data_IF_610672342432
#
_entry.id   IF_610672342432
#
_cell.length_a   1.000
_cell.length_b   1.000
_cell.length_c   1.000
_cell.angle_alpha   90.00
_cell.angle_beta   90.00
_cell.angle_gamma   90.00
#
_symmetry.space_group_name_H-M   'P 1'
#
loop_
_entity.id
_entity.type
_entity.pdbx_description
1 polymer ?
#
# COMPACT_ATOMS: atom_id res chain seq x y z
N UNK A 1 -0.51 17.78 -20.03
CA UNK A 1 0.39 16.60 -20.24
C UNK A 1 2.07 18.13 -20.96
N UNK A 2 2.91 18.40 -20.41
CA UNK A 2 4.49 18.90 -20.67
C UNK A 2 4.97 18.55 -21.46
N UNK A 3 5.98 18.75 -22.34
CA UNK A 3 6.80 18.16 -23.07
C UNK A 3 7.64 17.68 -22.60
N UNK A 4 8.55 15.94 -22.71
CA UNK A 4 9.11 14.93 -21.81
C UNK A 4 10.07 14.70 -22.91
N UNK A 5 11.48 14.63 -22.14
CA UNK A 5 12.69 13.40 -22.83
C UNK A 5 12.32 11.83 -22.42
N UNK A 6 12.43 11.43 -23.45
CA UNK A 6 12.00 10.05 -23.18
C UNK A 6 13.94 9.19 -22.93
N UNK A 7 13.93 8.12 -22.61
CA UNK A 7 15.36 7.47 -22.51
C UNK A 7 15.00 6.27 -21.76
N UNK A 8 15.81 5.04 -22.36
CA UNK A 8 15.62 3.75 -21.78
C UNK A 8 16.96 3.41 -21.23
N UNK A 9 16.56 2.88 -20.06
CA UNK A 9 17.78 2.54 -18.81
C UNK A 9 18.16 1.30 -19.65
N UNK A 10 19.56 0.83 -19.69
CA UNK A 10 20.62 -0.47 -19.70
C UNK A 10 20.52 -1.20 -18.81
N UNK A 11 20.48 -0.69 -17.75
CA UNK A 11 21.02 -1.88 -16.44
C UNK A 11 20.32 -0.55 -15.58
N UNK A 12 20.57 -1.43 -13.94
CA UNK A 12 20.06 -0.80 -12.67
C UNK A 12 21.44 0.35 -12.29
N UNK A 13 22.25 0.24 -13.31
CA UNK A 13 23.26 1.07 -12.54
C UNK A 13 23.18 2.64 -13.44
N UNK A 14 23.01 2.27 -14.61
CA UNK A 14 22.64 2.83 -15.38
C UNK A 14 20.95 4.15 -15.49
N UNK A 15 20.29 3.28 -14.82
CA UNK A 15 18.89 3.75 -14.30
C UNK A 15 19.39 4.58 -13.40
N UNK A 16 20.13 4.12 -12.08
CA UNK A 16 21.03 5.10 -10.95
C UNK A 16 21.52 6.52 -11.75
N UNK A 17 22.28 6.01 -12.61
CA UNK A 17 23.23 7.67 -13.18
C UNK A 17 21.83 8.60 -13.64
N UNK A 18 21.54 7.84 -14.39
CA UNK A 18 20.42 8.76 -15.22
C UNK A 18 19.38 9.30 -14.49
N UNK A 19 19.05 9.28 -13.33
CA UNK A 19 17.69 9.75 -12.14
C UNK A 19 18.64 10.89 -11.69
N UNK A 20 20.30 10.14 -10.76
CA UNK A 20 20.55 10.91 -10.32
C UNK A 20 21.23 12.28 -10.79
N UNK A 21 21.34 12.42 -12.25
CA UNK A 21 22.00 13.15 -13.37
C UNK A 21 20.82 14.30 -13.39
N UNK A 22 19.68 14.34 -12.85
CA UNK A 22 18.69 15.11 -13.72
C UNK A 22 16.84 14.76 -12.41
N UNK A 23 17.22 15.92 -11.70
CA UNK A 23 16.28 15.56 -10.12
C UNK A 23 14.66 15.94 -11.14
N UNK A 24 14.69 16.48 -11.81
CA UNK A 24 13.44 16.67 -12.32
C UNK A 24 12.70 15.12 -13.28
N UNK A 25 13.83 14.04 -13.44
CA UNK A 25 13.31 13.05 -14.25
C UNK A 25 12.26 12.09 -13.08
N UNK A 26 11.76 11.30 -14.39
CA UNK A 26 11.08 10.33 -13.44
C UNK A 26 11.18 8.61 -13.96
N UNK A 27 11.14 7.89 -12.90
CA UNK A 27 11.16 6.69 -13.96
C UNK A 27 9.42 6.12 -14.21
N UNK A 28 9.68 5.51 -15.07
CA UNK A 28 8.57 4.50 -15.98
C UNK A 28 8.74 3.06 -15.89
N UNK A 29 7.99 2.62 -15.45
CA UNK A 29 7.49 1.30 -15.68
C UNK A 29 5.91 0.87 -16.26
N UNK A 30 5.30 0.28 -15.65
CA UNK A 30 3.66 0.22 -16.25
C UNK A 30 2.80 1.72 -15.97
N UNK A 31 3.51 2.99 -16.26
CA UNK A 31 2.78 4.31 -16.21
C UNK A 31 1.25 4.17 -15.46
N UNK A 32 0.86 2.98 -14.98
CA UNK A 32 -0.76 3.45 -14.48
C UNK A 32 -1.08 4.63 -13.43
N UNK A 33 0.22 5.61 -12.88
CA UNK A 33 0.00 6.59 -12.11
C UNK A 33 0.77 7.58 -12.62
N UNK A 34 1.47 7.37 -12.49
CA UNK A 34 2.60 8.00 -12.96
C UNK A 34 1.88 9.14 -14.24
N UNK A 35 1.65 8.64 -15.36
CA UNK A 35 0.82 9.27 -16.56
C UNK A 35 -0.43 9.39 -16.43
N UNK A 36 -1.23 9.20 -15.10
CA UNK A 36 -2.19 9.48 -14.92
C UNK A 36 -2.12 10.97 -14.13
N UNK A 37 -1.20 11.25 -13.55
CA UNK A 37 -0.76 12.21 -13.01
C UNK A 37 0.30 13.71 -13.99
N UNK A 38 0.49 12.99 -14.57
CA UNK A 38 1.29 14.04 -16.22
C UNK A 38 -0.08 14.21 -16.87
N UNK A 39 -1.01 13.71 -17.17
CA UNK A 39 -2.14 14.01 -17.62
C UNK A 39 -2.74 15.05 -16.63
N UNK A 40 -2.78 15.08 -15.45
CA UNK A 40 -3.25 16.21 -15.11
C UNK A 40 -2.93 17.63 -14.70
N UNK A 41 -1.28 17.46 -15.13
CA UNK A 41 -0.40 18.45 -14.75
C UNK A 41 0.73 18.28 -13.55
N UNK A 42 -0.19 17.36 -12.85
CA UNK A 42 0.28 17.32 -11.56
C UNK A 42 1.83 16.66 -10.66
N UNK A 43 2.39 16.01 -11.86
CA UNK A 43 3.39 15.71 -12.34
C UNK A 43 4.21 16.39 -13.57
N UNK A 44 5.32 16.94 -13.77
CA UNK A 44 5.29 17.51 -14.93
C UNK A 44 6.97 17.16 -15.35
N UNK A 45 7.14 15.84 -15.10
CA UNK A 45 8.98 15.91 -15.21
C UNK A 45 9.43 15.99 -16.82
N UNK A 46 10.70 16.52 -16.56
CA UNK A 46 11.34 16.98 -17.87
C UNK A 46 12.01 15.38 -18.63
N UNK A 47 11.76 14.49 -18.28
CA UNK A 47 12.59 13.53 -18.79
C UNK A 47 11.81 12.12 -17.98
N UNK A 48 11.51 11.15 -19.22
CA UNK A 48 11.02 9.81 -18.70
C UNK A 48 12.05 8.62 -18.59
N UNK A 49 12.73 7.97 -17.25
CA UNK A 49 13.37 6.93 -17.87
C UNK A 49 12.61 5.91 -17.59
N UNK A 50 12.79 5.17 -19.23
CA UNK A 50 12.02 3.38 -18.94
C UNK A 50 13.04 2.35 -18.54
N UNK A 51 12.20 1.39 -17.25
CA UNK A 51 12.88 0.68 -16.75
C UNK A 51 12.06 -0.78 -17.18
N UNK A 52 11.24 -0.59 -17.86
CA UNK A 52 10.79 -1.99 -18.22
C UNK A 52 10.95 -2.71 -18.90
N UNK A 53 12.60 -2.62 -19.29
CA UNK A 53 13.18 -4.31 -19.74
C UNK A 53 14.80 -4.27 -18.82
N UNK A 54 14.68 -3.77 -17.43
CA UNK A 54 15.50 -4.36 -16.62
C UNK A 54 15.13 -5.72 -16.14
N UNK A 55 16.11 -6.57 -15.89
CA UNK A 55 15.96 -7.78 -15.57
C UNK A 55 15.07 -7.72 -14.28
N UNK A 56 13.90 -7.32 -13.71
CA UNK A 56 13.74 -7.29 -12.13
C UNK A 56 12.16 -8.17 -12.09
N UNK A 57 11.88 -8.80 -13.20
CA UNK A 57 10.70 -9.30 -13.50
C UNK A 57 10.47 -10.90 -12.93
N UNK A 58 11.21 -10.98 -12.17
CA UNK A 58 11.30 -12.79 -11.17
C UNK A 58 10.93 -12.69 -9.84
N UNK A 59 10.29 -13.68 -9.60
CA UNK A 59 9.26 -14.53 -8.18
C UNK A 59 10.51 -15.88 -8.13
N UNK A 60 11.68 -15.31 -7.08
CA UNK A 60 12.44 -16.32 -6.41
C UNK A 60 12.47 -17.17 -4.84
N UNK A 61 12.80 -18.26 -4.84
CA UNK A 61 13.05 -18.49 -3.40
C UNK A 61 14.49 -17.56 -3.01
N UNK A 62 14.33 -17.46 -1.56
CA UNK A 62 15.73 -16.67 -1.03
C UNK A 62 15.61 -17.86 0.39
N UNK A 63 17.05 -17.47 0.63
CA UNK A 63 17.97 -18.87 1.12
C UNK A 63 17.08 -18.76 2.71
N UNK A 64 16.64 -17.94 3.19
CA UNK A 64 15.87 -17.88 4.70
C UNK A 64 14.54 -18.57 4.23
N UNK A 65 14.01 -19.34 3.17
CA UNK A 65 12.48 -19.69 3.09
C UNK A 65 11.66 -18.70 2.55
N UNK A 66 12.02 -17.43 2.23
CA UNK A 66 11.20 -16.48 1.85
C UNK A 66 10.92 -16.27 0.58
N UNK A 67 10.57 -14.96 -0.13
CA UNK A 67 10.48 -14.84 -1.46
C UNK A 67 10.59 -13.52 -1.87
N UNK A 68 11.72 -13.28 -2.86
CA UNK A 68 12.31 -12.03 -3.58
C UNK A 68 11.32 -12.05 -4.68
N UNK A 69 10.76 -11.03 -5.15
CA UNK A 69 9.79 -10.50 -5.97
C UNK A 69 10.21 -9.25 -6.79
N UNK A 70 10.79 -9.20 -7.65
CA UNK A 70 11.38 -8.22 -8.54
C UNK A 70 10.36 -6.99 -8.91
N UNK A 71 10.97 -5.48 -8.86
CA UNK A 71 9.79 -4.69 -8.99
C UNK A 71 8.97 -4.47 -10.59
N UNK A 72 9.77 -4.94 -11.33
CA UNK A 72 8.73 -5.24 -12.45
C UNK A 72 7.79 -6.31 -12.81
N UNK A 73 7.72 -7.50 -11.52
CA UNK A 73 6.81 -8.06 -12.13
C UNK A 73 4.68 -7.28 -12.07
N UNK A 74 4.79 -7.60 -13.21
CA UNK A 74 3.38 -6.94 -13.07
C UNK A 74 1.95 -7.82 -11.96
N UNK A 75 0.96 -7.21 -11.41
CA UNK A 75 0.26 -6.71 -10.39
C UNK A 75 -0.32 -8.35 -10.78
N UNK A 76 -0.98 -8.52 -12.15
CA UNK A 76 -1.06 -9.49 -12.19
C UNK A 76 -0.71 -10.86 -11.95
N UNK A 77 0.28 -10.74 -12.72
CA UNK A 77 1.41 -12.02 -12.70
C UNK A 77 1.74 -12.52 -11.34
N UNK A 78 1.96 -11.55 -10.25
CA UNK A 78 1.82 -11.80 -8.83
C UNK A 78 0.78 -12.41 -7.96
N UNK A 79 -0.37 -12.10 -8.49
CA UNK A 79 -1.49 -12.15 -7.96
C UNK A 79 -1.76 -13.88 -7.89
N UNK A 80 -1.29 -14.30 -9.48
CA UNK A 80 -1.53 -15.73 -9.68
C UNK A 80 -0.63 -16.85 -9.50
N UNK A 81 1.04 -16.02 -9.11
CA UNK A 81 1.92 -16.69 -9.00
C UNK A 81 1.89 -18.04 -7.66
N UNK A 82 2.47 -19.18 -8.05
CA UNK A 82 1.73 -20.26 -7.62
C UNK A 82 2.34 -20.62 -6.08
N UNK A 83 3.56 -19.63 -6.10
CA UNK A 83 4.40 -19.37 -4.29
C UNK A 83 3.00 -18.40 -3.79
N UNK A 84 2.33 -17.97 -4.35
CA UNK A 84 2.04 -16.82 -3.54
C UNK A 84 0.21 -17.20 -3.29
N UNK A 85 0.18 -17.73 -4.43
CA UNK A 85 -1.35 -18.28 -3.96
C UNK A 85 -0.85 -19.39 -2.70
N UNK A 86 -0.35 -20.32 -3.05
CA UNK A 86 0.13 -21.41 -1.75
C UNK A 86 0.43 -21.01 -0.64
N UNK A 87 1.25 -19.83 -0.59
CA UNK A 87 2.08 -19.46 0.92
C UNK A 87 1.52 -18.30 1.25
N UNK A 88 0.88 -17.06 0.50
CA UNK A 88 0.80 -15.64 0.69
C UNK A 88 -0.51 -14.99 0.08
N UNK A 89 -1.42 -15.75 0.04
CA UNK A 89 -3.12 -15.83 -0.42
C UNK A 89 -3.71 -14.47 0.18
N UNK A 90 -2.99 -14.05 1.33
CA UNK A 90 -3.25 -12.25 1.85
C UNK A 90 -3.23 -11.67 0.71
N UNK A 91 -1.82 -11.51 0.15
CA UNK A 91 -1.07 -10.64 -0.98
C UNK A 91 -1.72 -10.88 -2.27
N UNK A 92 -2.38 -12.20 -2.65
CA UNK A 92 -2.65 -12.30 -3.77
C UNK A 92 -4.08 -11.82 -3.48
N UNK A 93 -5.40 -11.71 -2.67
CA UNK A 93 -6.15 -11.24 -2.47
C UNK A 93 -6.66 -9.44 -2.12
N UNK A 94 -5.34 -8.82 -1.69
CA UNK A 94 -5.30 -7.90 -1.83
C UNK A 94 -5.19 -6.85 -3.11
N UNK A 95 -4.38 -7.65 -3.66
CA UNK A 95 -3.86 -7.46 -5.21
C UNK A 95 -5.12 -7.59 -5.83
N UNK A 96 -5.70 -8.60 -6.01
CA UNK A 96 -7.41 -8.57 -6.43
C UNK A 96 -8.08 -8.07 -6.52
N UNK A 97 -8.49 -7.61 -4.98
CA UNK A 97 -9.14 -6.15 -4.94
C UNK A 97 -9.04 -4.52 -4.90
N UNK A 98 -7.98 -4.67 -5.78
CA UNK A 98 -7.42 -3.62 -6.62
C UNK A 98 -7.54 -3.46 -7.86
N UNK A 99 -7.73 -1.70 -8.28
CA UNK A 99 -7.41 -1.71 -9.59
C UNK A 99 -8.49 -2.46 -10.64
N UNK A 100 -8.66 -2.80 -12.11
CA UNK A 100 -9.03 -3.43 -12.58
C UNK A 100 -8.26 -4.42 -13.21
N UNK A 101 -8.66 -5.50 -14.11
CA UNK A 101 -7.60 -6.57 -14.68
C UNK A 101 -6.40 -5.98 -15.88
N UNK A 102 -7.06 -5.02 -16.70
CA UNK A 102 -6.18 -4.39 -17.72
C UNK A 102 -5.33 -3.52 -16.67
N UNK A 103 -5.63 -3.27 -15.65
CA UNK A 103 -4.28 -1.96 -15.17
C UNK A 103 -3.33 -3.03 -14.20
N UNK A 104 -4.03 -4.48 -13.68
CA UNK A 104 -2.66 -5.35 -12.96
C UNK A 104 -1.94 -5.47 -14.32
N UNK A 105 -2.58 -6.22 -15.53
CA UNK A 105 -1.73 -6.67 -16.01
C UNK A 105 -0.49 -5.62 -16.40
N UNK A 106 -0.42 -4.29 -16.45
CA UNK A 106 0.71 -3.44 -16.86
C UNK A 106 1.07 -2.66 -15.24
N UNK A 107 0.29 -2.08 -14.24
CA UNK A 107 1.30 -2.05 -13.17
C UNK A 107 2.09 -3.18 -12.55
N UNK A 108 3.63 -2.35 -12.24
CA UNK A 108 4.43 -2.86 -11.82
C UNK A 108 4.55 -2.73 -10.42
N UNK A 109 4.88 -4.09 -9.58
CA UNK A 109 5.31 -3.94 -7.77
C UNK A 109 5.51 -3.21 -7.31
N UNK A 110 6.76 -2.67 -7.81
CA UNK A 110 7.60 -1.73 -7.29
C UNK A 110 6.92 -0.43 -7.61
N UNK A 111 6.25 -0.22 -9.00
CA UNK A 111 5.19 0.99 -8.66
C UNK A 111 3.81 1.12 -7.76
N UNK A 112 3.82 -0.05 -7.81
CA UNK A 112 2.25 -0.33 -6.88
C UNK A 112 2.66 0.37 -5.76
N UNK A 113 3.96 0.62 -5.09
CA UNK A 113 4.43 0.93 -3.73
C UNK A 113 3.95 2.27 -3.92
N UNK A 114 4.60 2.71 -5.14
CA UNK A 114 5.00 4.30 -4.84
C UNK A 114 3.80 4.89 -5.33
N UNK A 115 2.37 4.86 -6.03
CA UNK A 115 1.47 5.06 -6.31
C UNK A 115 0.92 6.39 -4.94
N UNK A 116 0.62 7.82 -5.99
CA UNK A 116 0.09 8.66 -5.01
C UNK A 116 -1.37 8.77 -4.51
N UNK A 117 -1.18 9.48 -3.40
CA UNK A 117 -2.94 9.63 -2.85
C UNK A 117 -4.10 9.85 -4.30
N UNK A 118 -5.02 9.72 -3.80
CA UNK A 118 -6.46 9.67 -4.73
C UNK A 118 -7.35 10.95 -4.21
N UNK A 119 -7.06 12.12 -3.63
CA UNK A 119 -7.10 13.13 -2.86
C UNK A 119 -7.79 13.88 -4.13
N UNK A 120 -9.01 14.44 -4.32
CA UNK A 120 -9.34 14.91 -5.32
C UNK A 120 -8.75 16.38 -5.38
N UNK A 121 -8.15 17.38 -4.29
CA UNK A 121 -7.14 18.19 -3.88
C UNK A 121 -5.95 17.87 -4.74
N UNK A 122 -5.23 17.30 -4.42
CA UNK A 122 -4.52 16.87 -5.05
C UNK A 122 -4.50 16.64 -6.29
N UNK A 123 -5.62 16.31 -6.72
CA UNK A 123 -5.24 16.43 -8.53
C UNK A 123 -6.09 17.37 -8.99
N UNK A 124 -6.74 18.14 -8.24
CA UNK A 124 -7.30 20.18 -9.03
C UNK A 124 -5.89 20.52 -8.82
N UNK A 125 -5.34 21.25 -9.76
CA UNK A 125 -4.40 21.99 -9.36
C UNK A 125 -4.73 23.86 -9.21
N UNK A 126 -5.96 23.76 -9.13
CA UNK A 126 -6.61 25.18 -8.76
C UNK A 126 -6.93 25.06 -7.58
N UNK A 127 -6.86 23.92 -6.44
CA UNK A 127 -7.10 24.36 -5.34
C UNK A 127 -5.62 23.95 -4.29
N UNK A 128 -5.42 24.83 -3.24
CA UNK A 128 -4.59 24.58 -2.37
C UNK A 128 -4.22 22.94 -2.08
N UNK A 129 -3.03 23.09 -1.94
CA UNK A 129 -2.51 21.34 -1.46
C UNK A 129 -0.84 21.16 -1.60
N UNK A 130 -0.61 21.30 -0.02
CA UNK A 130 0.61 21.06 0.47
C UNK A 130 2.03 19.71 -0.44
N UNK A 131 0.91 18.73 -0.34
CA UNK A 131 1.40 17.53 -0.69
C UNK A 131 2.06 17.90 -2.61
N UNK A 132 1.49 18.87 -2.90
CA UNK A 132 2.02 19.41 -4.51
C UNK A 132 2.75 20.23 -4.27
N UNK A 133 1.92 21.57 -3.66
CA UNK A 133 2.87 22.96 -3.26
C UNK A 133 3.14 23.30 -2.15
N UNK A 134 4.05 22.92 -1.45
CA UNK A 134 4.32 22.96 -0.05
C UNK A 134 3.91 24.44 0.94
N UNK A 135 3.39 24.94 1.85
CA UNK A 135 2.99 25.83 2.12
C UNK A 135 1.42 26.64 1.73
N UNK A 136 1.21 25.57 0.75
CA UNK A 136 0.05 26.76 -0.26
C UNK A 136 -1.60 26.26 0.72
N UNK A 137 -1.41 25.07 1.53
CA UNK A 137 -2.29 24.67 2.68
C UNK A 137 -3.35 23.47 2.29
N UNK A 138 -4.16 22.91 2.69
CA UNK A 138 -4.85 21.88 2.59
C UNK A 138 -6.48 22.23 2.54
N UNK A 139 -7.05 21.84 1.04
CA UNK A 139 -8.32 22.25 0.67
C UNK A 139 -8.76 21.58 1.31
N UNK A 140 -8.57 19.68 1.51
CA UNK A 140 -9.38 18.61 1.89
C UNK A 140 -9.74 19.18 3.43
N UNK A 141 -9.11 19.71 4.29
CA UNK A 141 -9.33 20.33 5.65
C UNK A 141 -10.09 21.05 5.83
N UNK A 142 -11.84 21.09 6.69
CA UNK A 142 -12.68 21.65 6.31
C UNK A 142 -13.29 21.86 4.91
N UNK A 143 -12.73 20.86 4.09
CA UNK A 143 -13.38 20.55 2.30
C UNK A 143 -14.29 19.45 3.01
N UNK A 144 -14.77 18.79 1.57
CA UNK A 144 -15.26 17.24 1.42
C UNK A 144 -13.94 16.30 1.50
N UNK A 145 -14.41 15.54 2.32
CA UNK A 145 -13.01 14.90 3.05
C UNK A 145 -13.48 13.05 2.76
N UNK A 146 -14.91 13.06 2.66
CA UNK A 146 -15.60 11.29 2.56
C UNK A 146 -13.88 10.26 2.47
N UNK A 147 -13.20 10.19 1.76
CA UNK A 147 -12.40 9.35 1.45
C UNK A 147 -10.93 9.26 1.86
N UNK A 148 -11.03 10.94 3.21
CA UNK A 148 -9.52 11.01 3.58
C UNK A 148 -8.96 10.41 4.78
N UNK A 149 -7.99 10.61 5.65
CA UNK A 149 -7.31 9.88 6.42
C UNK A 149 -8.36 10.31 7.75
N UNK A 150 -8.37 9.29 8.65
CA UNK A 150 -8.62 9.28 10.21
C UNK A 150 -7.64 9.06 11.13
N UNK A 151 -6.58 8.49 10.67
CA UNK A 151 -5.06 8.39 10.98
C UNK A 151 -3.94 8.69 11.08
N UNK A 152 -3.25 8.89 12.08
CA UNK A 152 -1.73 9.38 11.35
C UNK A 152 -2.29 11.22 10.40
N UNK A 153 -2.90 11.75 10.56
CA UNK A 153 -2.99 13.49 9.94
C UNK A 153 -2.09 13.85 10.27
N UNK A 154 -1.75 15.10 9.79
CA UNK A 154 -1.41 15.97 10.40
C UNK A 154 -1.91 17.90 9.92
N UNK A 155 -1.92 18.46 10.02
CA UNK A 155 -2.40 20.12 10.26
C UNK A 155 -2.06 20.67 8.53
N UNK A 156 -1.25 19.35 8.07
CA UNK A 156 -0.66 19.56 6.64
C UNK A 156 -1.44 19.19 5.50
N UNK A 157 -1.66 18.18 6.22
CA UNK A 157 -2.36 17.30 5.10
C UNK A 157 -2.81 15.99 5.68
N UNK A 158 -4.37 15.59 5.46
CA UNK A 158 -5.29 14.39 5.75
C UNK A 158 -5.51 13.52 4.36
N UNK A 159 -4.71 13.43 3.20
CA UNK A 159 -4.65 12.36 2.76
C UNK A 159 -4.71 10.80 2.72
N UNK A 160 -4.30 9.89 1.92
CA UNK A 160 -4.41 8.43 2.03
C UNK A 160 -3.54 7.57 1.15
N UNK A 161 -3.08 6.50 1.65
CA UNK A 161 -2.20 6.11 0.68
C UNK A 161 -3.36 4.56 -0.03
N UNK A 162 -3.39 4.60 -1.06
CA UNK A 162 -4.42 4.12 -2.00
C UNK A 162 -4.14 2.85 -2.20
N UNK A 163 -3.13 1.81 -2.21
CA UNK A 163 -2.64 0.84 -2.46
C UNK A 163 -3.27 -0.47 -1.64
N UNK A 164 -3.88 -1.29 -2.19
CA UNK A 164 -4.78 -2.59 -1.26
C UNK A 164 -3.23 -3.40 -1.05
N UNK A 165 -2.46 -3.63 -1.93
CA UNK A 165 -1.16 -4.28 -1.68
C UNK A 165 -0.44 -4.47 -0.85
N UNK A 166 -0.03 -2.89 -0.11
CA UNK A 166 0.90 -2.62 0.48
C UNK A 166 0.28 -2.96 1.77
N UNK A 167 -1.03 -2.79 2.22
CA UNK A 167 -1.75 -3.26 3.50
C UNK A 167 -1.15 -4.20 3.68
N UNK A 168 -1.74 -5.72 2.36
CA UNK A 168 -0.69 -6.87 2.79
C UNK A 168 0.40 -7.11 3.11
N UNK A 169 1.02 -6.37 2.19
CA UNK A 169 2.76 -5.91 2.53
C UNK A 169 3.57 -5.58 4.24
N UNK A 170 2.11 -4.74 4.62
CA UNK A 170 2.81 -4.38 5.86
C UNK A 170 2.18 -5.17 6.84
N UNK A 171 1.54 -6.28 6.49
CA UNK A 171 0.48 -7.17 7.52
C UNK A 171 1.59 -8.34 7.20
N UNK A 172 2.52 -8.41 6.29
CA UNK A 172 3.22 -9.76 6.06
C UNK A 172 4.57 -9.54 6.46
N UNK A 173 4.86 -8.59 6.79
CA UNK A 173 6.49 -7.90 7.37
C UNK A 173 7.40 -7.53 6.19
N UNK A 174 7.00 -7.25 5.40
CA UNK A 174 7.60 -7.59 3.57
C UNK A 174 8.77 -6.67 3.75
N UNK A 175 9.75 -6.59 3.08
CA UNK A 175 11.32 -5.78 3.46
C UNK A 175 11.02 -5.10 1.61
N UNK A 176 11.50 -3.83 1.64
CA UNK A 176 12.05 -3.29 0.20
C UNK A 176 13.08 -3.30 0.29
N UNK A 177 13.71 -3.73 -1.56
CA UNK A 177 15.35 -3.66 -1.81
C UNK A 177 15.57 -2.73 -2.77
N UNK A 178 16.30 -1.54 -2.55
CA UNK A 178 16.72 -0.40 -3.78
C UNK A 178 18.16 0.04 -3.30
N UNK A 179 18.29 0.50 -4.69
CA UNK A 179 19.56 0.75 -5.34
C UNK A 179 19.50 2.20 -5.59
N UNK A 180 20.53 3.28 -5.36
CA UNK A 180 20.85 4.38 -5.31
C UNK A 180 22.29 4.34 -5.33
N UNK A 181 22.97 5.65 -6.06
CA UNK A 181 24.30 5.88 -6.19
C UNK A 181 25.46 5.26 -4.84
N UNK A 182 24.85 5.58 -3.53
CA UNK A 182 25.43 4.62 -2.43
C UNK A 182 25.47 3.21 -2.41
N UNK A 183 25.03 2.44 -3.39
CA UNK A 183 25.04 0.85 -3.39
C UNK A 183 23.15 0.36 -2.74
N UNK A 184 23.44 -0.38 -2.35
CA UNK A 184 22.26 -1.37 -2.27
C UNK A 184 21.82 -1.08 -0.08
N UNK A 185 20.72 -1.29 -0.68
CA UNK A 185 19.76 -1.03 0.87
C UNK A 185 18.55 -2.07 1.24
N UNK A 186 18.57 -1.94 1.96
CA UNK A 186 16.64 -2.89 2.78
C UNK A 186 16.40 -1.71 3.50
N UNK A 187 15.12 -1.85 2.88
CA UNK A 187 14.04 -1.32 4.18
C UNK A 187 13.35 -1.62 4.84
N UNK A 188 12.91 -1.63 5.48
CA UNK A 188 11.57 -2.49 6.54
C UNK A 188 10.18 -1.83 5.94
N UNK A 189 9.51 -2.46 5.55
CA UNK A 189 8.11 -2.29 5.25
C UNK A 189 7.10 -1.01 5.62
N UNK A 190 7.23 -0.98 6.99
CA UNK A 190 6.74 -0.30 8.30
C UNK A 190 7.18 1.11 7.97
N UNK A 191 8.64 1.73 7.44
CA UNK A 191 9.54 2.72 7.57
C UNK A 191 9.42 2.99 6.21
N UNK A 192 9.13 2.42 4.80
CA UNK A 192 9.03 2.90 3.67
C UNK A 192 8.26 3.95 3.32
N UNK A 193 6.85 4.24 3.68
CA UNK A 193 5.97 4.91 3.33
C UNK A 193 6.45 5.67 4.74
N UNK A 194 5.68 7.37 4.79
CA UNK A 194 5.91 8.22 5.15
C UNK A 194 4.50 8.61 5.88
N UNK A 195 4.22 9.05 7.25
CA UNK A 195 3.19 10.05 7.65
C UNK A 195 3.69 11.16 7.31
N UNK A 196 2.42 12.25 6.93
CA UNK A 196 2.41 13.12 6.46
C UNK A 196 3.28 14.67 7.39
N UNK A 197 3.23 14.40 8.47
CA UNK A 197 4.11 15.41 9.61
C UNK A 197 4.10 16.96 8.86
N UNK A 198 5.41 17.42 8.92
CA UNK A 198 5.32 18.70 8.32
C UNK A 198 5.67 18.85 6.59
N UNK A 199 5.98 17.24 6.28
CA UNK A 199 6.82 17.28 4.67
C UNK A 199 5.99 16.67 3.98
N UNK A 200 3.89 16.82 3.71
CA UNK A 200 3.10 15.76 3.03
C UNK A 200 3.63 16.08 1.36
N UNK A 201 4.70 16.51 0.65
CA UNK A 201 5.10 16.12 -0.48
C UNK A 201 6.09 14.60 -0.88
N UNK A 202 6.82 14.44 0.90
CA UNK A 202 7.27 13.28 0.44
C UNK A 202 6.73 12.06 0.99
N UNK A 203 6.00 11.18 0.35
CA UNK A 203 5.65 10.31 0.42
C UNK A 203 6.26 8.84 0.88
N UNK A 204 7.53 8.80 0.96
CA UNK A 204 8.19 7.24 1.23
C UNK A 204 9.58 8.04 1.39
N UNK A 205 10.28 7.00 2.23
CA UNK A 205 11.85 7.33 2.82
C UNK A 205 12.80 6.88 1.63
N UNK A 206 12.39 6.75 0.17
CA UNK A 206 13.14 6.24 -0.98
C UNK A 206 14.03 8.02 -1.22
N UNK A 207 14.62 7.73 -0.91
CA UNK A 207 16.34 8.74 -1.83
C UNK A 207 15.61 8.76 -3.33
N UNK A 208 15.81 10.18 -3.57
CA UNK A 208 15.89 11.04 -5.23
C UNK A 208 16.82 9.96 -6.23
N UNK A 209 17.55 9.14 -5.64
CA UNK A 209 18.50 8.62 -6.72
C UNK A 209 18.54 7.21 -6.48
N UNK A 210 17.45 6.48 -5.48
CA UNK A 210 17.02 5.37 -5.20
C UNK A 210 16.40 4.67 -6.52
N UNK A 211 16.19 3.29 -7.32
CA UNK A 211 15.51 2.86 -7.37
C UNK A 211 15.03 1.32 -6.57
N UNK A 212 13.63 1.17 -6.59
CA UNK A 212 13.31 -0.15 -6.46
C UNK A 212 13.53 -1.40 -6.86
N UNK A 213 14.30 -1.97 -6.50
CA UNK A 213 14.63 -3.35 -7.49
C UNK A 213 13.70 -4.68 -6.91
N UNK A 214 13.56 -4.80 -5.67
CA UNK A 214 12.78 -5.97 -5.45
C UNK A 214 11.67 -5.77 -4.34
N UNK A 215 11.04 -6.56 -3.75
CA UNK A 215 10.17 -7.08 -2.39
C UNK A 215 10.37 -8.16 -2.04
N UNK A 216 10.65 -8.37 -0.53
CA UNK A 216 11.15 -9.76 0.03
C UNK A 216 10.43 -9.82 1.19
N UNK A 217 9.54 -11.39 0.87
CA UNK A 217 8.34 -11.60 1.92
C UNK A 217 9.07 -12.43 2.56
N UNK A 218 8.87 -12.74 3.99
CA UNK A 218 9.65 -13.53 4.98
C UNK A 218 9.08 -14.96 4.73
N UNK A 219 9.55 -16.24 5.27
CA UNK A 219 8.71 -17.13 4.97
C UNK A 219 7.50 -18.05 5.67
N UNK A 220 6.85 -16.68 6.41
CA UNK A 220 5.66 -17.01 6.88
C UNK A 220 4.27 -16.23 6.20
N UNK A 221 3.77 -17.17 5.83
CA UNK A 221 2.60 -16.05 4.99
C UNK A 221 1.50 -16.45 5.38
N UNK A 222 0.67 -16.82 6.62
CA UNK A 222 -0.40 -16.98 7.38
C UNK A 222 -1.34 -17.35 6.46
N UNK A 223 -1.07 -18.73 5.48
CA UNK A 223 -1.70 -19.68 4.20
C UNK A 223 -3.50 -20.19 5.11
N UNK A 224 -3.22 -19.98 6.89
CA UNK A 224 -4.39 -21.07 6.98
C UNK A 224 -5.67 -20.43 7.22
N UNK A 225 -5.03 -19.31 7.96
CA UNK A 225 -5.99 -18.12 9.08
C UNK A 225 -5.92 -16.47 8.21
N UNK A 226 -6.26 -16.01 7.23
CA UNK A 226 -6.13 -14.87 6.58
C UNK A 226 -7.15 -14.35 5.75
N UNK A 227 -7.15 -12.86 5.99
CA UNK A 227 -8.47 -12.23 4.91
C UNK A 227 -7.34 -10.99 4.46
N UNK A 228 -8.53 -10.40 3.22
CA UNK A 228 -8.12 -9.29 2.78
C UNK A 228 -9.50 -8.55 2.41
N UNK A 229 -10.19 -7.98 3.64
CA UNK A 229 -11.06 -7.37 3.76
C UNK A 229 -11.50 -5.68 2.95
N UNK A 230 -12.05 -5.82 1.89
CA UNK A 230 -12.30 -4.36 0.82
C UNK A 230 -13.55 -3.54 1.22
N UNK A 231 -13.49 -2.72 1.35
CA UNK A 231 -15.21 -1.80 2.20
C UNK A 231 -14.99 -0.79 0.54
N UNK A 232 -16.06 -0.42 0.00
CA UNK A 232 -15.92 0.40 -0.54
C UNK A 232 -17.40 0.52 -1.31
N UNK A 233 -17.55 2.10 -2.09
CA UNK A 233 -18.32 2.07 -2.52
C UNK A 233 -19.44 1.54 -3.60
N UNK A 234 -18.75 0.33 -4.44
CA UNK A 234 -18.89 -0.30 -5.35
C UNK A 234 -18.48 -1.87 -5.29
N UNK A 235 -18.45 -2.35 -6.73
CA UNK A 235 -17.60 -3.75 -6.42
C UNK A 235 -16.86 -3.90 -6.96
N UNK A 236 -16.45 -2.99 -7.73
CA UNK A 236 -14.97 -3.09 -8.53
C UNK A 236 -14.42 -1.74 -8.87
N UNK A 237 -12.92 -1.53 -9.28
CA UNK A 237 -13.08 -0.52 -9.35
C UNK A 237 -12.93 0.65 -8.71
N UNK A 238 -12.49 0.57 -7.56
CA UNK A 238 -13.14 1.99 -6.39
C UNK A 238 -12.10 1.43 -5.47
N UNK A 239 -11.47 3.10 -4.98
CA UNK A 239 -10.41 2.49 -3.66
C UNK A 239 -11.27 2.14 -2.69
N UNK A 240 -10.28 1.71 -1.39
CA UNK A 240 -11.23 1.46 -0.17
C UNK A 240 -11.59 2.85 0.46
N UNK A 241 -12.67 2.53 0.95
CA UNK A 241 -12.41 3.24 2.28
C UNK A 241 -12.26 3.22 3.44
N UNK A 242 -12.18 2.04 3.76
CA UNK A 242 -11.56 0.95 4.58
C UNK A 242 -11.20 -0.06 4.26
N UNK A 243 -9.81 -0.55 4.41
CA UNK A 243 -9.71 -2.04 4.15
C UNK A 243 -8.76 -2.79 5.48
N UNK A 244 -8.86 -3.96 5.60
CA UNK A 244 -8.23 -4.74 6.51
C UNK A 244 -7.34 -5.88 6.26
N UNK A 245 -6.39 -6.38 6.63
CA UNK A 245 -5.01 -7.09 5.99
C UNK A 245 -4.92 -7.90 7.37
N UNK A 246 -5.24 -9.19 7.36
CA UNK A 246 -5.30 -10.05 8.83
C UNK A 246 -4.26 -11.30 8.20
N UNK A 247 -3.68 -11.77 9.05
CA UNK A 247 -3.31 -13.03 9.05
C UNK A 247 -3.15 -13.42 10.82
N UNK A 248 -3.25 -14.73 10.82
CA UNK A 248 -3.86 -15.26 12.30
C UNK A 248 -2.66 -16.46 11.74
N UNK A 249 -2.64 -17.08 12.98
CA UNK A 249 -1.80 -18.66 13.72
C UNK A 249 -2.37 -19.17 14.68
N UNK A 250 -3.30 -19.47 15.01
CA UNK A 250 -4.25 -20.31 15.87
C UNK A 250 -3.65 -21.90 16.07
N UNK A 251 -3.64 -22.21 17.44
CA UNK A 251 -3.49 -23.47 18.05
C UNK A 251 -4.03 -23.52 19.16
N UNK A 252 -4.22 -24.52 19.14
CA UNK A 252 -4.83 -24.88 21.40
C UNK A 252 -5.95 -24.02 21.78
N UNK A 253 -6.96 -23.61 21.01
CA UNK A 253 -8.10 -22.95 21.16
C UNK A 253 -7.73 -20.76 21.20
N UNK A 254 -6.31 -20.81 20.95
CA UNK A 254 -5.22 -19.32 21.29
C UNK A 254 -5.06 -19.08 19.73
N UNK A 255 -4.72 -17.59 19.76
CA UNK A 255 -3.88 -17.12 18.77
C UNK A 255 -2.82 -16.85 19.10
N UNK A 256 -1.86 -17.68 18.28
CA UNK A 256 -0.63 -17.71 18.73
C UNK A 256 0.16 -16.45 18.00
N UNK A 257 -0.06 -16.01 17.00
CA UNK A 257 0.69 -14.48 16.17
C UNK A 257 -0.65 -13.94 15.43
N UNK A 258 -0.31 -12.63 15.64
CA UNK A 258 -1.58 -12.20 14.83
C UNK A 258 -0.40 -11.04 13.87
N UNK A 259 -1.72 -10.77 12.94
CA UNK A 259 -0.81 -9.57 11.86
C UNK A 259 -2.03 -8.86 11.69
N UNK A 260 -2.04 -7.51 11.54
CA UNK A 260 -3.49 -6.82 11.57
C UNK A 260 -2.56 -5.21 10.72
N UNK A 261 -3.13 -5.18 9.57
CA UNK A 261 -2.98 -3.76 9.00
C UNK A 261 -3.97 -3.30 8.21
N UNK A 262 -4.30 -2.00 8.10
CA UNK A 262 -5.67 -1.15 7.64
C UNK A 262 -4.70 -0.19 6.46
N UNK A 263 -5.82 -0.43 5.33
CA UNK A 263 -5.77 0.93 4.54
C UNK A 263 -7.17 1.55 4.00
N UNK A 264 -6.39 3.10 3.01
CA UNK A 264 -7.63 3.72 3.68
C UNK A 264 -8.01 4.91 4.54
N UNK A 265 -7.11 4.56 5.55
CA UNK A 265 -7.14 5.61 7.01
C UNK A 265 -6.40 6.52 7.10
N UNK A 266 -5.18 6.12 6.66
CA UNK A 266 -4.22 6.82 6.83
C UNK A 266 -2.70 6.96 5.28
N UNK A 267 -1.93 8.18 5.22
CA UNK A 267 -1.11 8.37 4.71
C UNK A 267 -0.08 7.31 4.54
N UNK A 268 -0.17 5.45 5.16
CA UNK A 268 0.55 4.63 5.26
C UNK A 268 -0.58 3.59 5.46
N UNK A 269 0.20 2.51 4.96
CA UNK A 269 -0.31 1.09 6.03
C UNK A 269 -0.31 1.52 7.51
N UNK A 270 -1.80 1.39 7.98
CA UNK A 270 -1.38 1.74 9.32
C UNK A 270 -1.54 0.09 10.49
N UNK A 271 -0.68 0.14 10.71
CA UNK A 271 -0.34 -1.23 11.96
C UNK A 271 0.10 -0.82 12.98
N UNK A 272 -0.79 -1.61 14.31
CA UNK A 272 0.24 -1.30 15.58
C UNK A 272 0.37 -2.39 16.08
N UNK A 273 1.80 -3.09 16.70
CA UNK A 273 2.37 -3.90 17.07
C UNK A 273 1.98 -4.54 18.31
N UNK A 274 1.89 -3.43 18.90
CA UNK A 274 1.05 -3.42 20.83
C UNK A 274 -0.34 -4.15 20.55
N UNK A 275 -1.16 -4.33 19.48
CA UNK A 275 -2.82 -4.40 19.22
C UNK A 275 -2.40 -5.84 19.23
N UNK A 276 -1.28 -6.12 17.85
CA UNK A 276 -0.75 -7.46 17.55
C UNK A 276 -0.20 -8.36 19.08
N UNK A 277 0.48 -7.56 19.84
CA UNK A 277 0.76 -8.47 20.96
C UNK A 277 -0.12 -9.07 21.70
N UNK A 278 -1.20 -7.79 22.00
CA UNK A 278 -2.25 -7.98 23.04
C UNK A 278 -3.24 -9.52 22.71
N UNK A 279 -3.15 -9.36 20.78
CA UNK A 279 -4.13 -10.26 19.98
C UNK A 279 -3.39 -11.97 20.77
N UNK A 280 -1.87 -11.69 20.87
CA UNK A 280 -1.24 -13.29 21.13
C UNK A 280 -1.62 -14.15 22.52
N UNK A 281 -1.81 -15.08 22.34
CA UNK A 281 -1.77 -15.81 23.93
C UNK A 281 -3.92 -16.18 23.88
N UNK A 282 -4.52 -14.66 23.40
CA UNK A 282 -6.02 -14.73 23.57
C UNK A 282 -6.91 -15.40 22.57
N UNK A 283 -8.20 -15.87 23.24
CA UNK A 283 -8.63 -16.80 22.23
C UNK A 283 -9.45 -15.64 21.27
N UNK A 284 -9.92 -16.60 20.11
CA UNK A 284 -10.23 -15.86 18.94
C UNK A 284 -11.87 -15.43 19.14
N UNK A 285 -12.53 -14.52 19.83
CA UNK A 285 -13.65 -14.52 20.41
C UNK A 285 -13.62 -12.64 19.55
N UNK A 286 -15.27 -12.71 19.43
CA UNK A 286 -15.62 -11.72 19.07
C UNK A 286 -15.33 -10.17 20.00
N UNK A 287 -15.00 -10.20 21.53
CA UNK A 287 -15.02 -9.55 22.45
C UNK A 287 -13.39 -9.30 22.24
N UNK A 288 -12.58 -10.05 22.18
CA UNK A 288 -10.66 -9.73 22.15
C UNK A 288 -10.63 -9.37 20.68
N UNK A 289 -11.53 -9.31 19.51
CA UNK A 289 -11.21 -8.51 18.42
C UNK A 289 -12.10 -6.98 18.55
N UNK A 290 -13.04 -6.86 19.33
CA UNK A 290 -13.82 -5.70 20.09
C UNK A 290 -12.67 -4.80 20.55
N UNK A 291 -12.01 -5.25 21.37
CA UNK A 291 -10.61 -4.99 22.44
C UNK A 291 -9.94 -4.11 21.31
N UNK A 292 -9.39 -5.14 20.49
CA UNK A 292 -8.27 -5.13 19.66
C UNK A 292 -8.47 -4.07 18.55
N UNK A 293 -9.81 -3.39 17.91
CA UNK A 293 -10.14 -2.46 17.18
C UNK A 293 -10.31 -1.83 17.73
N UNK A 294 -10.89 -1.29 18.86
CA UNK A 294 -10.74 -0.07 19.64
C UNK A 294 -9.67 0.74 20.65
N UNK A 295 -8.21 -0.19 20.82
CA UNK A 295 -7.66 0.29 21.09
C UNK A 295 -6.44 0.39 19.49
N UNK A 296 -6.62 -0.24 18.26
CA UNK A 296 -6.03 0.29 17.17
C UNK A 296 -6.40 1.73 16.78
N UNK A 297 -7.74 2.02 16.98
CA UNK A 297 -8.69 2.74 16.79
C UNK A 297 -8.68 4.08 17.56
N UNK A 298 -7.62 4.16 18.96
CA UNK A 298 -7.92 4.99 19.79
C UNK A 298 -7.34 6.43 19.67
N UNK A 299 -7.07 6.83 18.82
CA UNK A 299 -6.38 7.92 18.29
C UNK A 299 -7.14 8.71 16.89
N UNK A 300 -8.23 7.67 16.53
CA UNK A 300 -8.72 8.07 15.26
C UNK A 300 -9.47 9.57 15.23
N UNK A 301 -9.69 10.31 14.22
CA UNK A 301 -10.19 11.26 14.71
C UNK A 301 -10.76 11.58 12.95
N UNK A 302 -11.78 12.00 13.06
CA UNK A 302 -12.21 12.31 12.12
C UNK A 302 -12.63 14.01 11.01
N UNK A 303 -12.95 14.55 10.45
CA UNK A 303 -13.02 16.08 9.90
C UNK A 303 -14.40 16.08 9.33
N UNK A 304 -15.26 15.69 9.84
CA UNK A 304 -16.74 15.94 9.65
C UNK A 304 -17.51 14.74 8.34
N UNK A 305 -17.04 15.18 7.59
CA UNK A 305 -17.49 13.92 6.36
C UNK A 305 -16.99 12.47 6.39
N UNK A 306 -15.75 12.25 7.01
CA UNK A 306 -15.10 11.20 7.14
C UNK A 306 -14.71 10.23 8.81
N UNK A 307 -16.12 11.22 9.10
CA UNK A 307 -16.13 10.26 10.77
C UNK A 307 -17.14 9.80 10.86
N UNK A 308 -17.66 9.02 10.15
CA UNK A 308 -18.28 7.23 9.79
C UNK A 308 -17.45 6.40 9.62
N UNK A 309 -16.40 6.72 9.35
CA UNK A 309 -15.05 5.48 8.80
C UNK A 309 -14.41 4.91 10.05
N UNK A 310 -14.78 5.66 11.48
CA UNK A 310 -14.66 5.42 12.58
C UNK A 310 -14.93 4.04 12.90
N UNK A 311 -16.46 4.30 13.21
CA UNK A 311 -17.18 2.92 12.93
C UNK A 311 -16.97 1.74 12.43
N UNK A 312 -17.01 2.35 10.89
CA UNK A 312 -16.91 1.28 9.97
C UNK A 312 -15.38 0.56 9.74
N UNK A 313 -14.43 1.38 9.89
CA UNK A 313 -12.92 0.48 10.58
C UNK A 313 -12.78 -0.83 11.81
N UNK A 314 -13.97 -0.06 12.77
CA UNK A 314 -14.47 -0.96 13.44
C UNK A 314 -14.60 -2.05 13.42
N UNK A 315 -16.21 -1.76 12.91
CA UNK A 315 -16.78 -3.05 12.42
C UNK A 315 -15.67 -3.85 11.45
N UNK A 316 -15.21 -3.58 10.71
CA UNK A 316 -14.29 -3.34 9.97
C UNK A 316 -13.27 -4.90 10.20
N UNK A 317 -12.78 -4.33 11.28
CA UNK A 317 -11.36 -5.36 11.77
C UNK A 317 -12.49 -6.52 12.50
N UNK A 318 -13.09 -6.11 13.47
CA UNK A 318 -13.78 -7.62 13.98
C UNK A 318 -14.09 -8.12 12.75
N UNK A 319 -14.74 -8.00 12.21
CA UNK A 319 -15.39 -8.76 10.55
C UNK A 319 -13.91 -9.44 9.97
N UNK A 320 -13.14 -9.23 9.85
CA UNK A 320 -11.74 -9.62 9.02
C UNK A 320 -10.97 -10.61 10.25
N UNK A 321 -11.04 -9.48 11.28
CA UNK A 321 -10.13 -11.23 12.33
C UNK A 321 -11.11 -12.29 12.45
N UNK A 322 -12.82 -12.27 12.61
CA UNK A 322 -13.32 -13.03 12.47
C UNK A 322 -13.26 -13.92 11.07
N UNK A 323 -13.57 -13.58 10.07
CA UNK A 323 -12.83 -14.10 9.09
C UNK A 323 -11.77 -15.05 9.12
N UNK A 324 -10.60 -14.14 9.36
CA UNK A 324 -9.61 -14.88 9.49
C UNK A 324 -9.59 -16.49 10.41
N UNK A 325 -10.20 -16.22 11.97
CA UNK A 325 -10.34 -16.81 12.67
C UNK A 325 -10.86 -18.37 12.67
N UNK A 326 -11.95 -18.16 11.66
CA UNK A 326 -12.48 -19.16 11.13
C UNK A 326 -12.55 -19.68 9.45
N UNK A 327 -11.02 -19.55 9.40
CA UNK A 327 -10.58 -19.97 7.32
C UNK A 327 -11.71 -19.65 6.49
N UNK A 328 -12.47 -18.21 6.66
CA UNK A 328 -13.36 -17.81 5.49
C UNK A 328 -12.87 -16.66 5.02
N UNK A 329 -12.03 -16.39 4.43
CA UNK A 329 -11.45 -15.22 3.84
C UNK A 329 -13.10 -14.70 2.67
N UNK A 330 -13.28 -13.59 2.28
CA UNK A 330 -13.74 -12.81 1.63
C UNK A 330 -13.33 -13.23 0.40
N UNK A 331 -13.95 -13.82 -0.75
CA UNK A 331 -13.47 -14.12 -1.79
C UNK A 331 -13.32 -12.58 -2.76
N UNK A 332 -12.57 -12.74 -3.45
CA UNK A 332 -12.32 -11.35 -4.75
C UNK A 332 -12.49 -11.83 -6.39
N UNK A 333 -13.19 -13.15 -6.33
CA UNK A 333 -13.67 -13.43 -7.45
C UNK A 333 -15.40 -13.67 -7.94
N UNK A 334 -15.60 -14.13 -6.39
CA UNK A 334 -17.54 -14.38 -5.98
C UNK A 334 -17.42 -13.40 -5.08
N UNK A 335 -17.91 -12.37 -5.39
CA UNK A 335 -18.08 -11.26 -4.55
C UNK A 335 -19.48 -10.99 -4.01
N UNK A 336 -20.03 -11.76 -2.60
CA UNK A 336 -21.43 -11.93 -2.07
C UNK A 336 -21.60 -10.87 -0.88
N UNK A 337 -22.25 -10.08 -1.00
CA UNK A 337 -23.57 -9.28 0.25
C UNK A 337 -23.70 -10.60 1.08
N UNK A 338 -23.30 -11.07 2.47
CA UNK A 338 -23.64 -11.90 3.08
C UNK A 338 -24.17 -11.04 4.24
#
# INVERSE_FOLDING_TARGET
MINFSYMRAHDVADAVRQIAADPTAKFIAGGTNLIDLMKENVACPSRLIDITHLPLDKVEKISDGGLRIGALVPNSDLAYHPEIAARYPLLGSAILAGASPQLRNMASTGGNLLQRTRCFYFYDTTTPCNKREPGSGCSAIGGINRMHAILGTSEQCIATHPSDMCVALAALDARVLVTGQGGERTIAFSDFHRLPGDAPQTDSTLRPDEIITAIELPSKGFAGNYTYLKIRDRLSYAFALVSVAVGLEIADGAIKEARLALGGVAHKPWRDRDVEAQLAGAPPTAETFRRAADTLLRDARGFGHNDFKIELARRGIVRALTQAARGTPQSQADKRIA
#
